data_IF_937034575579
#
_entry.id   IF_937034575579
#
_cell.length_a   1.000
_cell.length_b   1.000
_cell.length_c   1.000
_cell.angle_alpha   90.00
_cell.angle_beta   90.00
_cell.angle_gamma   90.00
#
_symmetry.space_group_name_H-M   'P 1'
#
loop_
_entity.id
_entity.type
_entity.pdbx_description
1 polymer ?
#
# COMPACT_ATOMS: atom_id res chain seq x y z
N UNK A 1 -16.77 -8.84 19.90
CA UNK A 1 -16.63 -9.80 18.78
C UNK A 1 -15.59 -9.36 17.75
N UNK A 2 -14.17 -9.76 18.00
CA UNK A 2 -12.90 -9.71 17.45
C UNK A 2 -13.28 -10.67 15.65
N UNK A 3 -13.41 -9.55 14.52
CA UNK A 3 -13.81 -10.29 13.37
C UNK A 3 -12.36 -10.50 13.54
N UNK A 4 -12.36 -12.16 12.72
CA UNK A 4 -11.43 -12.84 12.67
C UNK A 4 -10.33 -12.27 11.30
N UNK A 5 -9.40 -12.06 11.84
CA UNK A 5 -8.64 -11.31 10.30
C UNK A 5 -8.23 -12.73 9.40
N UNK A 6 -8.68 -12.50 8.40
CA UNK A 6 -8.47 -13.40 7.21
C UNK A 6 -6.86 -12.92 6.60
N UNK A 7 -5.96 -14.01 6.83
CA UNK A 7 -4.70 -13.44 5.89
C UNK A 7 -4.99 -13.51 4.22
N UNK A 8 -4.27 -12.77 3.76
CA UNK A 8 -4.18 -12.35 2.39
C UNK A 8 -3.82 -13.80 1.77
N UNK A 9 -4.52 -14.57 1.34
CA UNK A 9 -3.91 -15.80 -0.03
C UNK A 9 -2.88 -15.20 -1.19
N UNK A 10 -2.26 -15.56 -1.03
CA UNK A 10 -1.12 -15.28 -1.87
C UNK A 10 -1.37 -16.10 -3.28
N UNK A 11 -2.26 -17.11 -3.77
CA UNK A 11 -2.23 -17.54 -4.18
C UNK A 11 -3.14 -16.86 -5.46
N UNK A 12 -4.34 -16.86 -4.87
CA UNK A 12 -5.79 -15.73 -5.17
C UNK A 12 -4.86 -14.60 -5.63
N UNK A 13 -4.15 -13.72 -5.29
CA UNK A 13 -3.54 -12.27 -5.43
C UNK A 13 -2.35 -12.67 -6.73
N UNK A 14 -1.97 -13.40 -6.53
CA UNK A 14 -1.09 -14.34 -8.02
C UNK A 14 -1.54 -14.02 -9.09
N UNK A 15 -2.53 -15.00 -8.98
CA UNK A 15 -3.93 -15.15 -10.23
C UNK A 15 -4.03 -13.96 -10.77
N UNK A 16 -4.49 -12.81 -9.72
CA UNK A 16 -4.98 -11.40 -10.45
C UNK A 16 -3.77 -10.79 -10.99
N UNK A 17 -2.78 -11.12 -10.49
CA UNK A 17 -1.20 -10.21 -11.28
C UNK A 17 -1.07 -9.72 -10.10
N UNK A 18 -0.91 -9.92 -8.43
CA UNK A 18 -0.86 -8.74 -7.66
C UNK A 18 0.43 -9.58 -6.81
N UNK A 19 1.21 -9.02 -5.97
CA UNK A 19 1.97 -9.58 -4.95
C UNK A 19 1.36 -9.77 -3.79
N UNK A 20 1.00 -10.59 -2.84
CA UNK A 20 0.97 -10.79 -0.92
C UNK A 20 1.97 -9.94 -0.89
N UNK A 21 2.13 -9.05 -0.35
CA UNK A 21 3.33 -8.07 0.22
C UNK A 21 2.20 -7.97 2.08
N UNK A 22 3.74 -8.09 2.56
CA UNK A 22 2.82 -7.87 4.57
C UNK A 22 3.99 -6.51 4.71
N UNK A 23 3.73 -5.43 5.21
CA UNK A 23 4.56 -4.42 5.51
C UNK A 23 3.95 -3.75 6.86
N UNK A 24 4.56 -3.42 7.90
CA UNK A 24 4.36 -3.27 8.85
C UNK A 24 3.83 -1.49 8.63
N UNK A 25 3.44 -0.95 9.96
CA UNK A 25 2.77 0.54 9.80
C UNK A 25 3.86 1.49 9.41
N UNK A 26 4.99 1.65 10.15
CA UNK A 26 6.02 2.29 9.82
C UNK A 26 6.30 2.62 8.28
N UNK A 27 6.82 1.23 8.21
CA UNK A 27 6.93 0.84 5.78
C UNK A 27 5.58 1.87 4.81
N UNK A 28 4.58 1.38 6.12
CA UNK A 28 2.99 1.62 5.23
C UNK A 28 3.95 3.66 5.49
N UNK A 29 3.66 4.00 6.50
CA UNK A 29 4.04 5.79 7.01
C UNK A 29 5.14 6.10 5.77
N UNK A 30 5.90 5.29 5.59
CA UNK A 30 7.30 6.29 4.56
C UNK A 30 6.58 6.09 3.33
N UNK A 31 5.96 5.01 2.80
CA UNK A 31 5.48 4.47 1.35
C UNK A 31 4.27 5.40 1.16
N UNK A 32 3.70 5.87 2.43
CA UNK A 32 2.42 7.35 2.23
C UNK A 32 2.80 8.59 1.83
N UNK A 33 4.12 9.09 2.47
CA UNK A 33 4.75 9.95 2.68
C UNK A 33 5.82 10.70 1.39
N UNK A 34 6.96 9.70 1.23
CA UNK A 34 7.77 9.95 0.28
C UNK A 34 7.52 9.01 -0.84
N UNK A 35 8.02 9.85 -1.71
CA UNK A 35 7.70 10.32 -3.07
C UNK A 35 9.06 10.29 -3.90
N UNK A 36 9.79 8.96 -4.89
CA UNK A 36 10.55 8.93 -5.47
C UNK A 36 10.73 9.44 -7.00
N UNK A 37 10.18 9.96 -7.57
CA UNK A 37 9.66 10.60 -8.85
C UNK A 37 10.81 11.74 -9.02
N UNK A 38 11.30 12.19 -9.64
CA UNK A 38 12.28 13.13 -10.42
C UNK A 38 11.41 14.33 -10.68
N UNK A 39 12.37 15.37 -10.58
CA UNK A 39 10.97 16.76 -11.41
C UNK A 39 10.94 16.79 -12.46
N UNK A 40 11.84 15.47 -13.22
CA UNK A 40 11.13 15.81 -14.90
C UNK A 40 10.67 14.22 -14.85
N UNK A 41 9.81 13.57 -13.99
CA UNK A 41 9.21 12.35 -14.65
C UNK A 41 8.42 12.15 -15.48
N UNK A 42 8.23 11.43 -16.16
CA UNK A 42 7.13 11.32 -16.90
C UNK A 42 5.75 11.05 -16.46
N UNK A 43 4.76 11.58 -17.28
CA UNK A 43 3.33 11.61 -16.03
C UNK A 43 2.90 9.96 -15.71
N UNK A 44 3.17 9.07 -16.49
CA UNK A 44 3.04 7.59 -16.09
C UNK A 44 3.47 7.25 -14.77
N UNK A 45 4.99 7.61 -14.72
CA UNK A 45 5.83 7.66 -13.65
C UNK A 45 5.50 8.23 -11.85
N UNK A 46 4.87 9.70 -12.56
CA UNK A 46 4.22 10.22 -11.14
C UNK A 46 3.07 9.37 -10.71
N UNK A 47 1.91 9.24 -12.11
CA UNK A 47 0.57 8.31 -11.85
C UNK A 47 0.60 6.94 -10.73
N UNK A 48 1.39 6.25 -11.21
CA UNK A 48 2.35 5.02 -10.40
C UNK A 48 2.41 5.37 -8.93
N UNK A 49 3.62 6.20 -8.77
CA UNK A 49 3.69 6.59 -7.07
C UNK A 49 2.55 7.22 -6.53
N UNK A 50 1.99 7.83 -7.60
CA UNK A 50 0.45 8.34 -6.49
C UNK A 50 -0.43 7.37 -6.24
N UNK A 51 -0.58 6.04 -7.24
CA UNK A 51 -1.42 5.09 -6.63
C UNK A 51 -0.74 4.67 -5.55
N UNK A 52 0.38 4.25 -5.67
CA UNK A 52 1.00 3.42 -4.70
C UNK A 52 0.86 4.63 -3.54
N UNK A 53 1.36 5.92 -3.19
CA UNK A 53 1.11 6.44 -1.64
C UNK A 53 -0.47 6.30 -1.44
N UNK A 54 -1.66 6.34 -1.96
CA UNK A 54 -2.90 6.16 -1.98
C UNK A 54 -2.92 4.84 -1.77
N UNK A 55 -2.76 4.07 -1.88
CA UNK A 55 -2.77 2.95 -1.22
C UNK A 55 -2.28 2.15 0.06
N UNK A 56 -0.54 2.89 0.27
CA UNK A 56 -0.35 2.92 1.77
C UNK A 56 -1.44 3.92 2.81
N UNK A 57 -1.53 5.21 1.90
CA UNK A 57 -3.31 5.82 3.09
C UNK A 57 -4.21 5.17 3.34
N UNK A 58 -4.30 4.25 2.62
CA UNK A 58 -5.88 3.52 2.62
C UNK A 58 -5.96 1.97 3.67
N UNK A 59 -3.95 1.88 3.59
CA UNK A 59 -4.06 0.62 4.48
C UNK A 59 -3.69 0.88 5.78
N UNK A 60 -2.98 2.30 6.16
CA UNK A 60 -3.08 2.64 7.59
C UNK A 60 -4.57 3.50 7.82
N UNK A 61 -5.24 4.14 7.34
CA UNK A 61 -6.76 4.84 7.74
C UNK A 61 -7.52 3.60 8.18
N UNK A 62 -7.71 2.26 7.36
CA UNK A 62 -8.19 0.97 7.79
C UNK A 62 -7.67 0.17 8.52
N UNK A 63 -5.89 0.14 9.25
CA UNK A 63 -5.72 0.02 10.61
C UNK A 63 -6.54 0.60 11.43
N UNK A 64 -7.08 1.36 11.66
CA UNK A 64 -7.68 2.32 12.63
C UNK A 64 -6.39 3.24 13.81
N UNK A 65 -7.31 3.86 14.73
CA UNK A 65 -6.65 4.87 15.51
C UNK A 65 -5.22 3.70 16.17
N UNK A 66 -3.91 4.12 16.08
CA UNK A 66 -3.11 3.81 17.22
C UNK A 66 -3.45 4.27 18.08
N UNK A 67 -3.55 3.82 19.67
CA UNK A 67 -3.27 3.80 20.95
C UNK A 67 -2.05 3.83 21.52
#
# INVERSE_FOLDING_TARGET
MTRAVVPTDPRGESERGRVALWLDPDDLRWLAEHCCCPADAPAEAEDRCLRLRFRARTALHKSGPTD
#
